data_IF_737173062204
#
_entry.id   IF_737173062204
#
_cell.length_a   1.000
_cell.length_b   1.000
_cell.length_c   1.000
_cell.angle_alpha   90.00
_cell.angle_beta   90.00
_cell.angle_gamma   90.00
#
_symmetry.space_group_name_H-M   'P 1'
#
loop_
_entity.id
_entity.type
_entity.pdbx_description
1 polymer ?
#
# COMPACT_ATOMS: atom_id res chain seq x y z
N UNK A 1 -20.80 6.21 -8.98
CA UNK A 1 -19.48 5.99 -9.32
C UNK A 1 -19.41 4.70 -9.95
N UNK A 2 -18.06 4.66 -10.89
CA UNK A 2 -17.74 3.72 -11.74
C UNK A 2 -16.08 2.49 -10.47
N UNK A 3 -16.48 1.79 -10.44
CA UNK A 3 -15.38 0.62 -10.15
C UNK A 3 -14.15 0.88 -11.03
N UNK A 4 -13.18 0.83 -9.87
CA UNK A 4 -12.18 1.06 -10.34
C UNK A 4 -11.20 -0.18 -10.32
N UNK A 5 -10.49 -0.82 -10.66
CA UNK A 5 -9.37 -1.73 -10.22
C UNK A 5 -7.99 -1.58 -9.80
N UNK A 6 -7.87 -2.42 -8.70
CA UNK A 6 -6.44 -1.62 -7.56
C UNK A 6 -5.68 -2.97 -8.10
N UNK A 7 -4.62 -3.24 -7.95
CA UNK A 7 -2.94 -4.15 -7.98
C UNK A 7 -2.17 -3.46 -6.86
N UNK A 8 -1.66 -4.55 -7.06
CA UNK A 8 -0.37 -4.69 -5.94
C UNK A 8 0.47 -5.45 -6.11
N UNK A 9 1.76 -4.51 -5.88
CA UNK A 9 3.10 -5.58 -6.27
C UNK A 9 4.25 -5.33 -4.87
N UNK A 10 4.52 -6.73 -4.34
CA UNK A 10 5.47 -6.27 -3.44
C UNK A 10 5.08 -6.07 -2.31
N UNK A 11 5.48 -6.48 -0.80
CA UNK A 11 4.82 -6.65 0.46
C UNK A 11 6.07 -6.56 1.33
N UNK A 12 7.18 -6.74 0.84
CA UNK A 12 7.85 -7.02 2.10
C UNK A 12 9.31 -6.21 2.11
N UNK A 13 9.00 -5.30 1.30
CA UNK A 13 10.17 -4.33 0.63
C UNK A 13 9.30 -2.84 0.17
N UNK A 14 9.89 -3.00 -1.43
CA UNK A 14 8.62 -1.63 -2.01
C UNK A 14 7.61 -2.49 -2.38
N UNK A 15 6.77 -1.56 -1.87
CA UNK A 15 5.35 -1.63 -2.85
C UNK A 15 5.08 -0.64 -3.59
N UNK A 16 4.23 -1.36 -4.51
CA UNK A 16 3.57 -0.63 -6.07
C UNK A 16 2.33 -0.64 -5.65
N UNK A 17 1.14 0.28 -5.60
CA UNK A 17 -0.27 0.38 -5.55
C UNK A 17 -0.09 0.76 -6.93
N UNK A 18 -1.36 0.34 -7.74
CA UNK A 18 -2.14 1.34 -9.01
C UNK A 18 -3.56 0.92 -8.85
N UNK A 19 -4.33 1.86 -9.79
CA UNK A 19 -5.39 1.56 -10.05
C UNK A 19 -5.96 1.91 -11.54
N UNK A 20 -6.64 1.82 -12.34
CA UNK A 20 -7.25 1.62 -13.33
C UNK A 20 -8.60 1.61 -13.40
N UNK A 21 -9.28 2.96 -14.48
CA UNK A 21 -10.79 2.64 -14.23
C UNK A 21 -10.85 1.90 -15.68
N UNK A 22 -12.05 1.24 -16.14
CA UNK A 22 -12.32 0.92 -17.38
C UNK A 22 -13.61 1.83 -18.17
N UNK A 23 -13.18 2.19 -19.08
CA UNK A 23 -13.82 3.35 -19.75
C UNK A 23 -14.95 2.74 -21.15
N UNK A 24 -15.09 1.46 -20.54
CA UNK A 24 -15.88 0.98 -21.31
C UNK A 24 -15.07 0.28 -23.04
N UNK A 25 -14.25 0.51 -22.94
CA UNK A 25 -13.24 0.39 -24.18
C UNK A 25 -12.19 -0.38 -24.23
N UNK A 26 -11.59 0.09 -22.88
CA UNK A 26 -9.98 0.07 -22.37
C UNK A 26 -9.84 0.36 -20.66
N UNK A 27 -8.41 0.13 -20.44
CA UNK A 27 -7.97 0.69 -19.11
C UNK A 27 -7.73 1.82 -19.11
N UNK A 28 -7.56 2.92 -18.04
CA UNK A 28 -7.12 3.81 -18.16
C UNK A 28 -6.45 4.20 -16.73
N UNK A 29 -5.23 4.59 -17.22
CA UNK A 29 -4.73 4.88 -15.56
C UNK A 29 -5.20 5.79 -15.12
N UNK A 30 -5.45 5.94 -13.36
CA UNK A 30 -5.80 6.57 -12.28
C UNK A 30 -4.97 7.11 -12.11
N UNK A 31 -4.05 6.15 -10.83
CA UNK A 31 -2.97 6.49 -10.00
C UNK A 31 -1.94 5.79 -10.00
N UNK A 32 -0.73 5.77 -9.87
CA UNK A 32 -0.08 4.80 -9.10
C UNK A 32 1.05 5.34 -7.76
N UNK A 33 0.95 4.53 -6.87
CA UNK A 33 1.37 4.64 -5.63
C UNK A 33 2.32 3.60 -5.49
N UNK A 34 4.05 4.61 -5.34
CA UNK A 34 5.43 3.86 -5.48
C UNK A 34 5.72 4.37 -3.78
N UNK A 35 6.30 3.12 -2.91
CA UNK A 35 6.28 3.18 -1.53
C UNK A 35 7.62 3.97 -1.30
N UNK A 36 8.60 3.51 -2.62
CA UNK A 36 10.30 4.46 -2.33
C UNK A 36 10.56 4.04 -3.72
N UNK A 37 11.13 4.84 -4.08
CA UNK A 37 12.00 5.09 -6.01
C UNK A 37 13.55 4.04 -5.21
N UNK A 38 14.23 3.68 -6.15
CA UNK A 38 15.25 2.87 -6.39
C UNK A 38 16.68 3.42 -5.08
N UNK A 39 16.58 4.86 -5.73
CA UNK A 39 17.69 5.67 -5.06
C UNK A 39 17.23 6.43 -3.81
N UNK A 40 16.28 5.85 -3.40
CA UNK A 40 15.84 6.28 -2.03
C UNK A 40 15.75 4.51 -1.07
N UNK A 41 15.57 3.25 -1.49
CA UNK A 41 15.43 2.35 -0.97
C UNK A 41 16.15 2.03 -0.01
N UNK A 42 18.06 2.17 -0.37
CA UNK A 42 18.62 1.47 0.71
C UNK A 42 19.39 3.11 1.94
N UNK A 43 18.44 3.84 1.83
CA UNK A 43 18.23 4.82 3.08
C UNK A 43 17.12 3.88 3.91
N UNK A 44 15.77 3.42 3.71
CA UNK A 44 15.00 2.61 4.42
C UNK A 44 15.58 1.42 4.84
N UNK A 45 16.27 0.78 4.07
CA UNK A 45 16.44 -0.39 4.33
C UNK A 45 18.24 -0.82 4.28
N UNK A 46 18.98 -0.83 5.20
CA UNK A 46 20.69 -1.50 4.86
C UNK A 46 20.80 -2.82 4.72
N UNK A 47 19.87 -3.18 4.57
CA UNK A 47 19.86 -4.92 3.51
C UNK A 47 19.77 -4.60 2.31
N UNK A 48 19.68 -3.46 1.67
CA UNK A 48 19.50 -3.16 0.50
C UNK A 48 21.29 -3.14 -0.36
N UNK A 49 21.46 -4.71 -1.54
CA UNK A 49 22.59 -4.45 -2.02
C UNK A 49 22.52 -3.19 -2.94
N UNK A 50 23.06 -2.24 -2.92
CA UNK A 50 23.14 -1.29 -4.93
C UNK A 50 23.67 -1.72 -5.82
N UNK A 51 24.94 -2.43 -5.35
CA UNK A 51 25.68 -2.91 -6.71
C UNK A 51 24.55 -3.59 -6.80
N UNK A 52 24.20 -5.54 -6.54
CA UNK A 52 23.23 -6.18 -7.12
C UNK A 52 21.80 -6.32 -7.65
N UNK A 53 21.62 -4.97 -7.02
CA UNK A 53 20.13 -4.16 -6.99
C UNK A 53 19.35 -5.63 -5.90
N UNK A 54 19.28 -6.07 -5.63
CA UNK A 54 19.14 -6.77 -4.56
C UNK A 54 19.00 -6.81 -2.84
N UNK A 55 18.05 -7.35 -2.20
CA UNK A 55 18.10 -7.84 -0.69
C UNK A 55 18.99 -9.15 -0.33
N UNK A 56 19.55 -9.22 0.99
CA UNK A 56 19.92 -9.75 1.36
C UNK A 56 18.77 -11.14 1.95
N UNK A 57 19.06 -12.14 2.16
CA UNK A 57 17.92 -13.64 1.97
C UNK A 57 17.38 -13.71 3.78
N UNK A 58 16.44 -13.59 3.84
CA UNK A 58 15.47 -13.47 4.65
C UNK A 58 14.89 -12.21 5.01
N UNK A 59 14.60 -11.28 3.99
CA UNK A 59 14.04 -9.83 4.13
C UNK A 59 13.04 -10.22 4.19
N UNK A 60 11.98 -9.84 5.23
CA UNK A 60 10.98 -8.58 5.25
C UNK A 60 11.37 -7.83 5.40
N UNK A 61 10.93 -6.53 4.66
CA UNK A 61 11.49 -5.18 5.12
C UNK A 61 11.14 -4.43 6.34
N UNK A 62 11.79 -3.96 7.28
CA UNK A 62 10.97 -3.50 8.19
C UNK A 62 10.21 -2.27 7.61
N UNK A 63 9.27 -2.08 8.33
CA UNK A 63 7.94 -1.02 8.21
C UNK A 63 8.43 0.15 8.75
N UNK A 64 7.78 1.02 7.91
CA UNK A 64 8.47 2.70 8.17
C UNK A 64 6.86 3.65 8.41
N UNK A 65 7.33 4.58 8.97
CA UNK A 65 6.42 5.00 9.37
C UNK A 65 5.41 5.92 8.82
N UNK A 66 6.15 6.12 7.37
CA UNK A 66 6.02 8.03 6.55
C UNK A 66 6.22 7.16 5.03
N UNK A 67 6.04 5.75 5.06
CA UNK A 67 5.84 4.84 3.76
C UNK A 67 5.42 3.73 3.94
N UNK A 68 4.68 3.40 2.48
CA UNK A 68 4.16 1.70 2.89
C UNK A 68 5.68 0.88 2.64
N UNK A 69 6.75 0.97 2.48
CA UNK A 69 7.66 0.30 2.49
C UNK A 69 7.88 -0.59 3.92
N UNK A 70 7.73 -1.82 3.22
CA UNK A 70 7.79 -2.68 4.48
C UNK A 70 6.44 -3.15 5.01
N UNK A 71 5.66 -2.18 4.44
CA UNK A 71 3.91 -2.40 5.30
C UNK A 71 2.90 -3.40 5.04
N UNK A 72 3.01 -4.27 3.68
CA UNK A 72 2.31 -4.93 3.26
C UNK A 72 2.26 -6.01 3.53
N UNK A 73 0.95 -6.48 3.39
CA UNK A 73 0.45 -7.78 4.12
C UNK A 73 0.33 -9.07 2.41
N UNK A 74 -0.18 -10.20 2.58
CA UNK A 74 -0.56 -10.95 1.18
C UNK A 74 -2.11 -10.85 1.09
N UNK A 75 -2.86 -9.46 1.82
CA UNK A 75 -4.31 -9.49 1.38
C UNK A 75 -4.49 -8.08 0.80
N UNK A 76 -5.54 -7.22 0.39
CA UNK A 76 -5.98 -5.95 0.28
C UNK A 76 -7.19 -5.90 0.99
N UNK A 77 -7.23 -4.25 1.33
CA UNK A 77 -8.58 -4.32 2.15
C UNK A 77 -9.32 -3.11 1.40
N UNK A 78 -10.10 -2.66 1.00
CA UNK A 78 -11.13 -1.52 0.58
C UNK A 78 -12.00 -0.78 1.08
N UNK A 79 -12.00 0.42 1.64
CA UNK A 79 -13.46 0.92 2.22
C UNK A 79 -12.80 2.05 2.35
N UNK A 80 -13.82 3.11 2.56
CA UNK A 80 -13.89 4.86 3.39
C UNK A 80 -13.74 4.68 4.33
N UNK A 81 -12.19 5.04 4.80
CA UNK A 81 -11.88 5.56 6.32
C UNK A 81 -11.92 6.43 6.63
N UNK A 82 -11.97 7.22 5.94
CA UNK A 82 -12.18 8.78 6.32
C UNK A 82 -13.79 9.48 6.01
N UNK A 83 -14.04 9.16 5.31
CA UNK A 83 -16.01 9.65 4.99
C UNK A 83 -15.90 10.37 4.23
N UNK A 84 -14.98 10.49 3.28
CA UNK A 84 -15.41 11.55 2.23
C UNK A 84 -16.22 10.88 0.23
N UNK A 85 -16.42 9.00 0.58
CA UNK A 85 -17.53 8.31 0.30
C UNK A 85 -16.32 8.21 -1.22
N UNK A 86 -15.09 8.02 -0.97
CA UNK A 86 -14.07 6.81 -2.14
C UNK A 86 -13.90 6.12 -1.13
N UNK A 87 -13.36 4.88 -1.71
CA UNK A 87 -12.66 3.64 -1.12
C UNK A 87 -10.82 4.26 -1.16
N UNK A 88 -10.27 3.93 0.08
CA UNK A 88 -9.34 4.01 0.43
C UNK A 88 -8.60 2.39 0.16
N UNK A 89 -7.39 2.39 0.24
CA UNK A 89 -6.63 0.75 -0.27
C UNK A 89 -5.45 0.93 0.64
N UNK A 90 -6.41 -0.51 2.29
CA UNK A 90 -5.24 -0.43 2.88
C UNK A 90 -4.61 -2.37 2.82
N UNK A 91 -3.23 -2.31 2.78
CA UNK A 91 -2.42 -3.35 2.16
C UNK A 91 -1.59 -4.11 3.74
N UNK A 92 -2.00 -3.53 4.80
CA UNK A 92 -1.20 -3.96 6.11
C UNK A 92 -1.40 -2.69 6.64
N UNK A 93 0.08 -2.73 7.06
CA UNK A 93 0.24 -1.58 7.65
C UNK A 93 0.40 -0.22 7.28
N UNK A 94 -0.34 -0.01 6.36
CA UNK A 94 -0.07 1.59 5.49
C UNK A 94 -1.25 1.18 4.43
N UNK A 95 -2.08 2.35 4.21
CA UNK A 95 -3.18 2.97 3.65
C UNK A 95 -3.07 3.75 2.92
N UNK A 96 -3.45 4.10 1.58
CA UNK A 96 -3.17 4.96 0.19
C UNK A 96 -4.46 5.05 0.20
N UNK A 97 -4.13 6.45 -0.22
CA UNK A 97 -5.99 7.65 -0.33
C UNK A 97 -6.23 7.05 -2.42
N UNK A 98 -7.43 7.78 -2.00
CA UNK A 98 -8.45 7.08 -3.54
C UNK A 98 -7.17 7.73 -4.69
N UNK A 99 -6.81 8.59 -4.52
CA UNK A 99 -5.85 9.43 -5.47
C UNK A 99 -4.61 9.01 -5.68
N UNK A 100 -4.34 7.85 -5.04
CA UNK A 100 -2.73 7.43 -4.62
C UNK A 100 -1.72 7.51 -3.81
N UNK A 101 -1.85 8.62 -2.65
CA UNK A 101 -0.98 9.19 -1.64
C UNK A 101 -1.17 8.47 -0.25
N UNK A 102 -0.41 8.13 -0.02
CA UNK A 102 0.04 8.14 1.48
C UNK A 102 -1.25 8.28 2.39
N UNK A 103 -2.28 7.63 2.95
CA UNK A 103 -2.83 8.22 3.84
C UNK A 103 -2.36 7.92 4.89
N UNK A 104 -2.19 6.95 5.85
CA UNK A 104 -0.91 6.79 7.34
C UNK A 104 -0.02 5.43 6.82
N UNK A 105 0.77 5.29 7.70
CA UNK A 105 1.50 3.82 7.95
C UNK A 105 2.05 4.01 9.55
N UNK A 106 1.68 2.63 10.08
CA UNK A 106 1.72 2.42 11.45
C UNK A 106 3.33 1.88 11.63
N UNK A 107 3.76 1.65 10.78
CA UNK A 107 4.98 1.08 10.87
C UNK A 107 5.61 -0.14 11.32
N UNK A 108 4.37 -1.09 11.38
CA UNK A 108 4.64 -2.95 11.88
C UNK A 108 5.52 -3.69 11.16
N UNK A 109 5.54 -3.32 9.99
CA UNK A 109 6.27 -4.30 8.91
C UNK A 109 5.38 -5.00 8.22
N UNK A 110 5.60 -5.88 7.99
CA UNK A 110 4.95 -7.27 7.07
C UNK A 110 4.16 -8.11 7.94
N UNK A 111 2.90 -8.51 7.37
CA UNK A 111 2.21 -9.21 8.05
C UNK A 111 1.59 -10.10 7.27
N UNK A 112 0.37 -11.25 8.24
CA UNK A 112 0.24 -11.93 6.67
C UNK A 112 -1.11 -11.97 6.11
N UNK A 113 -1.61 -11.49 7.05
CA UNK A 113 -3.28 -11.15 7.33
C UNK A 113 -4.24 -10.16 7.27
N UNK A 114 -4.51 -9.23 6.77
CA UNK A 114 -5.68 -7.57 7.12
C UNK A 114 -7.20 -8.24 6.98
N UNK A 115 -7.73 -7.54 8.25
CA UNK A 115 -9.20 -7.71 8.52
C UNK A 115 -9.11 -6.45 8.65
N UNK A 116 -10.18 -6.09 7.90
CA UNK A 116 -10.75 -4.29 8.02
C UNK A 116 -12.44 -4.10 8.09
N UNK A 117 -12.93 -3.47 9.05
CA UNK A 117 -14.01 -3.70 9.44
C UNK A 117 -14.45 -2.82 10.48
N UNK A 118 -16.09 -2.04 10.60
CA UNK A 118 -16.85 -1.66 11.09
C UNK A 118 -16.44 -2.55 12.64
N UNK A 119 -16.03 -2.30 13.27
CA UNK A 119 -15.57 -2.48 14.88
C UNK A 119 -16.68 -1.97 15.71
N UNK A 120 -16.53 -0.75 15.34
CA UNK A 120 -17.83 -0.27 16.68
C UNK A 120 -18.85 0.56 15.48
N UNK A 121 -20.13 0.10 15.11
CA UNK A 121 -20.50 0.85 14.20
C UNK A 121 -21.44 2.02 14.97
N UNK A 122 -21.37 2.42 16.21
CA UNK A 122 -21.95 3.55 16.79
C UNK A 122 -20.77 5.01 17.15
N UNK A 123 -19.67 4.67 16.31
CA UNK A 123 -18.96 5.56 15.98
C UNK A 123 -18.33 5.99 14.37
N UNK A 124 -17.97 6.91 14.34
CA UNK A 124 -18.30 7.43 12.26
C UNK A 124 -16.60 6.44 12.24
N UNK A 125 -16.19 6.03 10.79
CA UNK A 125 -15.23 5.43 10.75
C UNK A 125 -15.49 3.95 10.74
N UNK A 126 -14.46 3.19 9.84
CA UNK A 126 -13.80 1.87 10.10
C UNK A 126 -13.27 1.67 10.79
#
# INVERSE_FOLDING_TARGET
MKPSAVFIRGYYTRCYMWAVDFDGTKLVHRWLHASVNDSTVEHYDSRWNKTTKSYSSNTCGMGQHFTAFGNGNHNVSVGDYDGDGRDEVTIGSATVDDDGQLLYSVGFGHGDAIHVSDLIPSRPGL
#
